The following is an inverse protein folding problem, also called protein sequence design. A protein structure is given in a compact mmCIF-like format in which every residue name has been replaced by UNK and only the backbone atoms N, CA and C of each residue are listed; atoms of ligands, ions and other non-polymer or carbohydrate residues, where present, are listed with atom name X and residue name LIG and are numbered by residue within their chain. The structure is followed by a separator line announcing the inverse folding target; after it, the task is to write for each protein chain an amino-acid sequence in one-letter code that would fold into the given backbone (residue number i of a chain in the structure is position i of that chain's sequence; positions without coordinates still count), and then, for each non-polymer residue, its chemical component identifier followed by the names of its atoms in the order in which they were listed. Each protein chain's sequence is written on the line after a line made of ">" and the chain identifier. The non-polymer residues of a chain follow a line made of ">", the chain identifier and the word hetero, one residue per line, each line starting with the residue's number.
data_IF_036298733762
#
_entry.id   IF_036298733762
#
_cell.length_a   1.000
_cell.length_b   1.000
_cell.length_c   1.000
_cell.angle_alpha   90.00
_cell.angle_beta   90.00
_cell.angle_gamma   90.00
#
_symmetry.space_group_name_H-M   'P 1'
#
loop_
_entity.id
_entity.type
_entity.pdbx_description
1 polymer ?
#
# COMPACT_ATOMS: atom_id res chain seq x y z
N UNK A 1 -6.78 20.85 -21.99
CA UNK A 1 -5.35 20.64 -22.22
C UNK A 1 -4.32 19.44 -21.99
N UNK A 2 -4.32 19.70 -20.79
CA UNK A 2 -3.66 18.39 -20.36
C UNK A 2 -3.75 17.13 -20.11
N UNK A 3 -5.71 17.06 -19.98
CA UNK A 3 -6.06 15.54 -19.86
C UNK A 3 -6.14 15.31 -21.36
N UNK A 4 -6.25 15.53 -22.02
CA UNK A 4 -6.10 14.91 -23.68
C UNK A 4 -4.62 14.31 -24.16
N UNK A 5 -3.67 15.24 -23.94
CA UNK A 5 -2.03 14.82 -24.40
C UNK A 5 -1.87 13.00 -23.38
N UNK A 6 -2.24 13.31 -21.95
CA UNK A 6 -2.35 12.46 -21.17
C UNK A 6 -3.38 10.98 -21.80
N UNK A 7 -4.32 11.11 -22.62
CA UNK A 7 -5.42 9.88 -22.92
C UNK A 7 -4.76 9.83 -24.55
N UNK A 8 -3.80 10.64 -25.21
CA UNK A 8 -2.87 10.52 -26.42
C UNK A 8 -1.62 9.95 -26.25
N UNK A 9 -1.07 9.67 -25.45
CA UNK A 9 -0.02 9.29 -24.55
C UNK A 9 -0.08 7.70 -24.53
N UNK A 10 -1.43 7.69 -23.91
CA UNK A 10 -2.04 6.49 -23.35
C UNK A 10 -2.85 5.38 -24.73
N UNK A 11 -3.14 6.34 -25.99
CA UNK A 11 -3.47 5.27 -26.71
C UNK A 11 -2.12 5.28 -27.73
N UNK A 12 -1.17 5.98 -27.56
CA UNK A 12 0.09 5.52 -28.47
C UNK A 12 0.55 4.51 -27.72
N UNK A 13 0.71 4.68 -26.41
CA UNK A 13 1.52 2.91 -26.05
C UNK A 13 1.03 1.97 -26.75
N UNK A 14 -0.55 2.57 -26.41
CA UNK A 14 -1.44 0.41 -26.51
C UNK A 14 -1.18 -0.15 -27.86
N UNK A 15 -1.10 1.41 -29.55
CA UNK A 15 -0.89 0.82 -30.08
C UNK A 15 0.86 0.34 -30.21
N UNK A 16 1.40 1.10 -29.84
CA UNK A 16 2.62 0.11 -30.24
C UNK A 16 2.87 -1.49 -29.45
N UNK A 17 2.41 -1.78 -28.16
CA UNK A 17 2.33 -2.91 -27.96
C UNK A 17 1.73 -3.81 -28.76
N UNK A 18 0.40 -3.47 -29.06
CA UNK A 18 -0.08 -4.37 -30.29
C UNK A 18 0.30 -4.58 -31.95
N UNK A 19 1.25 -3.83 -31.91
CA UNK A 19 2.15 -4.34 -33.51
C UNK A 19 2.89 -5.37 -33.43
N UNK A 20 3.53 -5.70 -32.16
CA UNK A 20 4.21 -6.72 -31.76
C UNK A 20 4.16 -8.25 -32.21
N UNK A 21 3.03 -8.73 -32.26
CA UNK A 21 2.51 -10.13 -32.82
C UNK A 21 2.31 -10.30 -34.04
N UNK A 22 3.61 -10.46 -34.91
CA UNK A 22 3.55 -11.01 -36.12
C UNK A 22 4.46 -11.76 -36.47
N UNK A 23 4.93 -13.00 -35.96
CA UNK A 23 5.71 -14.55 -36.29
C UNK A 23 5.24 -15.27 -36.73
N UNK A 24 4.88 -15.54 -37.89
CA UNK A 24 4.05 -16.72 -38.92
C UNK A 24 5.27 -17.78 -38.78
N UNK A 25 4.80 -18.97 -38.21
CA UNK A 25 5.41 -20.23 -38.10
C UNK A 25 4.81 -21.78 -37.87
N UNK A 26 4.51 -22.10 -39.03
CA UNK A 26 4.36 -23.43 -39.32
C UNK A 26 3.61 -24.76 -38.30
N UNK A 27 2.62 -25.05 -39.54
CA UNK A 27 1.96 -26.22 -38.90
C UNK A 27 2.98 -27.79 -39.50
N UNK A 28 3.36 -28.58 -38.25
CA UNK A 28 3.10 -29.57 -38.73
C UNK A 28 2.48 -30.68 -37.32
N UNK A 29 1.69 -31.41 -38.09
CA UNK A 29 0.62 -32.75 -37.05
C UNK A 29 2.06 -34.02 -37.27
N UNK A 30 2.31 -34.61 -35.89
CA UNK A 30 2.42 -35.78 -35.75
C UNK A 30 1.57 -36.60 -34.28
N UNK A 31 0.13 -36.95 -35.10
CA UNK A 31 -0.18 -37.82 -33.91
C UNK A 31 1.47 -38.85 -33.48
N UNK A 32 1.57 -38.98 -31.92
CA UNK A 32 1.78 -40.54 -31.49
C UNK A 32 1.46 -40.12 -29.92
N UNK A 33 0.66 -41.26 -29.50
CA UNK A 33 0.71 -42.01 -28.44
C UNK A 33 0.75 -40.94 -27.04
N UNK A 34 -0.35 -41.56 -26.41
CA UNK A 34 -0.63 -41.41 -24.94
C UNK A 34 0.42 -42.21 -24.02
N UNK A 35 0.95 -41.51 -23.28
CA UNK A 35 1.50 -42.38 -22.09
C UNK A 35 0.66 -41.60 -20.84
N UNK A 36 -0.64 -42.42 -20.51
CA UNK A 36 -1.17 -42.78 -19.79
C UNK A 36 -0.36 -43.75 -19.09
N UNK A 37 0.30 -42.91 -18.15
CA UNK A 37 1.08 -43.64 -16.98
C UNK A 37 0.25 -44.43 -15.75
N UNK A 38 -0.13 -45.74 -16.18
CA UNK A 38 -0.52 -46.61 -15.90
C UNK A 38 -0.58 -46.96 -14.01
N UNK A 39 -1.13 -46.10 -12.91
CA UNK A 39 -1.14 -46.64 -11.64
C UNK A 39 -0.99 -48.03 -11.63
N UNK A 40 -0.28 -48.81 -11.46
CA UNK A 40 -0.64 -49.74 -11.04
C UNK A 40 -0.59 -49.65 -9.25
N UNK A 41 -1.44 -50.10 -8.92
CA UNK A 41 -1.77 -50.17 -7.15
C UNK A 41 -0.94 -51.39 -6.89
N UNK A 42 0.34 -51.25 -6.34
CA UNK A 42 0.97 -52.14 -5.86
C UNK A 42 0.91 -51.66 -3.93
N UNK A 43 0.50 -52.51 -3.43
CA UNK A 43 1.02 -52.62 -1.79
C UNK A 43 2.40 -52.21 -1.35
N UNK A 44 2.93 -51.16 -1.94
CA UNK A 44 4.04 -51.21 -1.83
C UNK A 44 4.53 -49.58 -1.27
N UNK A 45 4.19 -48.95 -0.26
CA UNK A 45 4.56 -47.26 0.75
C UNK A 45 5.95 -47.07 -0.30
N UNK A 46 6.31 -47.08 -1.33
CA UNK A 46 7.34 -46.37 -2.51
C UNK A 46 7.51 -45.20 -1.17
N UNK A 47 8.51 -45.04 -0.81
CA UNK A 47 9.51 -43.67 0.21
C UNK A 47 9.64 -42.79 -0.94
N UNK A 48 9.22 -41.68 -0.93
CA UNK A 48 9.68 -40.47 -1.67
C UNK A 48 11.22 -40.60 -1.78
N UNK A 49 11.85 -40.69 -3.03
CA UNK A 49 13.07 -40.24 -3.61
C UNK A 49 13.44 -38.90 -2.75
N UNK A 50 14.63 -38.19 -3.21
CA UNK A 50 14.89 -37.46 -2.67
C UNK A 50 15.10 -35.66 -3.71
N UNK A 51 15.32 -36.34 -4.58
CA UNK A 51 14.58 -35.82 -5.93
C UNK A 51 12.98 -35.47 -5.96
N UNK A 52 12.46 -36.39 -5.81
CA UNK A 52 10.90 -36.33 -6.17
C UNK A 52 10.49 -35.41 -5.05
N UNK A 53 10.80 -35.33 -3.55
CA UNK A 53 10.75 -34.51 -2.39
C UNK A 53 11.53 -32.83 -2.81
N UNK A 54 12.53 -32.80 -3.37
CA UNK A 54 12.69 -31.74 -3.99
C UNK A 54 12.02 -30.81 -4.75
N UNK A 55 12.04 -31.60 -6.00
CA UNK A 55 10.93 -31.38 -7.30
C UNK A 55 9.63 -30.79 -6.93
N UNK A 56 8.95 -31.76 -5.77
CA UNK A 56 7.91 -31.19 -5.54
C UNK A 56 7.86 -30.37 -4.19
N UNK A 57 8.90 -29.54 -3.38
CA UNK A 57 9.11 -28.25 -2.58
C UNK A 57 9.15 -27.34 -4.51
N UNK A 58 9.89 -27.44 -4.76
CA UNK A 58 10.02 -26.30 -5.88
C UNK A 58 8.65 -26.28 -6.76
N UNK A 59 7.45 -26.89 -6.79
CA UNK A 59 6.30 -26.48 -7.37
C UNK A 59 5.96 -26.03 -6.47
N UNK A 60 5.99 -25.35 -5.35
CA UNK A 60 5.25 -24.69 -4.56
C UNK A 60 5.96 -23.32 -4.79
N UNK A 61 7.53 -23.29 -5.05
CA UNK A 61 7.61 -21.98 -5.25
C UNK A 61 7.77 -21.25 -6.71
N UNK A 62 7.36 -21.92 -7.49
CA UNK A 62 7.30 -21.78 -8.98
C UNK A 62 6.01 -22.15 -9.52
N UNK A 63 4.89 -21.48 -9.19
CA UNK A 63 3.55 -21.35 -9.54
C UNK A 63 2.97 -19.97 -9.97
N UNK A 64 3.20 -20.35 -11.96
CA UNK A 64 3.40 -18.92 -12.53
C UNK A 64 1.95 -18.20 -12.65
N UNK A 65 0.69 -19.25 -12.19
CA UNK A 65 -0.42 -18.51 -11.99
C UNK A 65 -0.96 -18.89 -10.40
N UNK A 66 -0.24 -19.15 -9.15
CA UNK A 66 -0.47 -18.95 -8.07
C UNK A 66 0.23 -18.27 -7.26
N UNK A 67 0.20 -17.34 -6.26
CA UNK A 67 1.13 -17.19 -5.15
C UNK A 67 1.76 -18.37 -4.74
N UNK A 68 3.18 -18.19 -4.90
CA UNK A 68 4.00 -19.10 -3.88
C UNK A 68 3.56 -19.53 -2.58
N UNK A 69 3.83 -20.69 -2.47
CA UNK A 69 3.54 -21.22 -1.10
C UNK A 69 4.32 -21.37 -0.24
N UNK A 70 5.13 -20.38 0.22
CA UNK A 70 6.44 -20.27 1.10
C UNK A 70 6.69 -21.23 2.25
N UNK A 71 4.85 -21.50 2.66
CA UNK A 71 5.27 -22.60 4.03
C UNK A 71 5.25 -24.14 3.69
N UNK A 72 4.90 -24.38 2.65
CA UNK A 72 4.73 -26.29 2.20
C UNK A 72 6.07 -25.99 1.61
N UNK A 73 6.32 -25.26 0.63
CA UNK A 73 8.14 -25.41 0.22
C UNK A 73 8.76 -25.60 1.29
N UNK A 74 8.85 -24.88 2.16
CA UNK A 74 9.62 -24.96 3.62
C UNK A 74 9.80 -26.61 4.35
N UNK A 75 8.65 -26.98 4.17
CA UNK A 75 8.09 -28.24 5.10
C UNK A 75 8.92 -29.20 4.28
N UNK A 76 8.77 -29.15 2.86
CA UNK A 76 9.18 -30.28 2.14
C UNK A 76 10.90 -30.33 2.36
N UNK A 77 10.79 -28.89 2.17
CA UNK A 77 12.52 -29.14 2.15
C UNK A 77 13.34 -29.08 3.48
N UNK A 78 12.49 -29.08 4.46
CA UNK A 78 12.87 -29.75 5.88
C UNK A 78 13.05 -30.86 5.90
N UNK A 79 11.68 -31.64 5.87
CA UNK A 79 11.97 -32.90 5.32
C UNK A 79 12.95 -33.93 4.35
N UNK A 80 13.04 -33.42 3.49
CA UNK A 80 14.32 -33.65 2.58
C UNK A 80 15.72 -33.40 3.96
N UNK A 81 15.93 -32.35 4.28
CA UNK A 81 17.36 -32.62 4.81
C UNK A 81 17.37 -33.45 6.58
N UNK A 82 15.84 -34.07 6.69
CA UNK A 82 15.62 -34.90 7.88
C UNK A 82 16.15 -36.35 7.55
N UNK A 83 15.20 -36.72 6.04
CA UNK A 83 15.11 -37.95 5.55
C UNK A 83 16.67 -38.54 4.86
N UNK A 84 17.13 -37.42 4.43
CA UNK A 84 18.30 -37.57 3.34
C UNK A 84 19.46 -36.15 3.54
N UNK A 85 19.88 -36.32 4.91
CA UNK A 85 20.88 -35.94 5.09
C UNK A 85 22.18 -35.29 4.15
N UNK A 86 22.70 -36.69 3.45
CA UNK A 86 23.43 -36.62 2.49
C UNK A 86 23.34 -36.52 1.47
N UNK A 87 22.53 -36.06 0.38
CA UNK A 87 21.65 -35.62 -0.57
C UNK A 87 22.49 -34.94 -1.14
N UNK A 88 22.69 -34.94 -2.31
CA UNK A 88 23.51 -33.70 -3.28
C UNK A 88 22.65 -32.36 -3.00
N UNK A 89 20.97 -32.81 -2.92
CA UNK A 89 19.87 -31.74 -2.33
C UNK A 89 20.09 -31.05 -1.38
N UNK A 90 20.77 -31.46 -0.09
CA UNK A 90 20.51 -31.27 1.03
C UNK A 90 21.18 -30.06 1.14
N UNK A 91 21.96 -29.42 0.73
CA UNK A 91 22.77 -28.04 0.80
C UNK A 91 21.75 -26.99 -0.09
N UNK A 92 21.33 -26.91 -0.95
CA UNK A 92 20.94 -26.28 -2.08
C UNK A 92 19.19 -26.29 -0.97
N UNK A 93 18.64 -27.45 -0.21
CA UNK A 93 17.18 -26.77 0.20
C UNK A 93 17.57 -25.95 1.61
N UNK A 94 18.71 -26.36 2.28
CA UNK A 94 18.87 -25.00 3.45
C UNK A 94 18.78 -24.30 2.79
N UNK A 95 20.10 -23.59 1.57
CA UNK A 95 20.02 -21.90 1.02
C UNK A 95 18.35 -21.63 0.97
N UNK A 96 17.67 -22.44 0.24
CA UNK A 96 16.09 -21.84 -0.57
C UNK A 96 15.35 -22.05 1.01
N UNK A 97 15.35 -22.63 2.02
CA UNK A 97 14.81 -22.41 3.35
C UNK A 97 14.89 -20.80 4.01
N UNK A 98 16.32 -20.52 3.64
CA UNK A 98 17.20 -19.31 4.16
C UNK A 98 16.31 -18.05 3.29
N UNK A 99 16.40 -18.30 2.59
CA UNK A 99 15.90 -17.39 1.67
C UNK A 99 14.38 -17.29 1.90
N UNK A 100 13.65 -18.08 1.60
CA UNK A 100 12.26 -18.65 1.83
C UNK A 100 12.20 -17.50 3.46
N UNK A 101 12.56 -18.21 4.57
CA UNK A 101 12.84 -16.85 5.33
C UNK A 101 12.94 -15.16 5.62
N UNK A 102 14.24 -14.97 4.91
CA UNK A 102 14.19 -13.69 4.72
C UNK A 102 13.19 -13.15 3.64
N UNK A 103 12.90 -13.71 2.84
CA UNK A 103 11.54 -13.17 1.97
C UNK A 103 10.06 -12.23 3.18
N UNK A 104 10.21 -13.92 3.81
CA UNK A 104 8.86 -13.54 4.76
C UNK A 104 9.16 -12.67 5.92
N UNK A 105 10.07 -12.38 6.51
CA UNK A 105 10.90 -11.53 7.02
C UNK A 105 10.65 -10.30 6.68
N UNK A 106 11.34 -9.56 5.42
CA UNK A 106 10.68 -8.75 4.31
C UNK A 106 9.39 -8.22 4.20
N UNK A 107 8.30 -9.19 3.82
CA UNK A 107 7.64 -9.10 3.86
C UNK A 107 6.52 -8.81 5.10
N UNK A 108 6.44 -9.17 6.21
CA UNK A 108 6.56 -8.63 7.49
C UNK A 108 6.64 -7.01 7.49
N UNK A 109 7.80 -6.84 7.26
CA UNK A 109 8.95 -5.31 7.47
C UNK A 109 7.89 -4.59 6.20
N UNK A 110 7.67 -4.87 5.33
CA UNK A 110 6.69 -3.98 4.50
C UNK A 110 5.28 -3.90 5.00
N UNK A 111 4.58 -4.97 5.27
CA UNK A 111 3.40 -4.67 6.21
C UNK A 111 3.78 -3.76 7.42
N UNK A 112 4.58 -3.93 8.02
CA UNK A 112 4.21 -2.92 9.29
C UNK A 112 5.21 -1.34 8.98
N UNK A 113 5.70 -1.26 7.94
CA UNK A 113 5.94 0.14 7.08
C UNK A 113 4.48 0.86 6.32
N UNK A 114 3.88 -0.07 5.91
CA UNK A 114 2.74 0.58 5.31
C UNK A 114 1.45 1.09 6.23
N UNK A 115 1.70 -0.12 7.04
CA UNK A 115 0.67 0.35 8.68
C UNK A 115 0.93 1.24 9.43
N UNK A 116 2.54 1.69 9.77
CA UNK A 116 3.06 2.76 10.13
C UNK A 116 3.02 4.52 9.11
N UNK A 117 2.82 4.02 7.74
CA UNK A 117 2.77 5.17 6.57
C UNK A 117 1.13 5.64 7.00
N UNK A 118 -0.06 4.39 6.80
CA UNK A 118 -1.58 4.63 7.51
C UNK A 118 -1.37 5.27 8.34
N UNK A 119 -0.88 4.68 9.28
CA UNK A 119 -1.15 5.67 10.57
C UNK A 119 -0.62 6.79 10.98
N UNK A 120 0.39 7.15 10.10
CA UNK A 120 0.73 8.79 9.86
C UNK A 120 0.15 9.62 9.02
N UNK A 121 -0.13 8.94 8.04
CA UNK A 121 -1.47 9.99 7.13
C UNK A 121 -2.39 10.36 7.89
N UNK A 122 -3.43 9.52 8.81
CA UNK A 122 -4.22 9.76 9.49
C UNK A 122 -4.11 10.74 10.34
N UNK A 123 -3.27 10.17 11.44
CA UNK A 123 -2.60 11.22 12.21
C UNK A 123 -1.97 12.80 11.61
N UNK A 124 -1.45 12.88 10.35
CA UNK A 124 -1.39 13.88 9.55
C UNK A 124 -2.78 14.67 9.30
N UNK A 125 -3.81 13.95 8.19
CA UNK A 125 -5.03 14.60 8.36
C UNK A 125 -5.81 14.95 9.54
N UNK A 126 -5.73 14.36 10.32
CA UNK A 126 -6.43 14.50 11.89
C UNK A 126 -5.85 15.64 12.59
N UNK A 127 -4.35 15.86 12.69
CA UNK A 127 -3.75 17.35 13.04
C UNK A 127 -3.80 18.67 12.08
N UNK A 128 -3.89 18.13 10.67
CA UNK A 128 -4.24 19.02 9.83
C UNK A 128 -5.78 19.73 9.98
N UNK A 129 -6.69 19.09 10.26
CA UNK A 129 -8.65 19.71 10.38
C UNK A 129 -8.30 20.49 11.20
N UNK A 130 -7.72 19.53 12.54
CA UNK A 130 -7.37 20.05 14.08
C UNK A 130 -7.13 22.21 13.79
N UNK A 131 -5.78 22.26 12.71
CA UNK A 131 -5.45 23.31 13.01
C UNK A 131 -5.80 24.12 12.05
N UNK A 132 -6.93 23.98 11.15
CA UNK A 132 -7.97 24.86 10.39
C UNK A 132 -8.80 25.32 11.29
N UNK A 133 -9.79 24.20 11.90
CA UNK A 133 -10.65 24.37 12.97
C UNK A 133 -10.35 25.37 13.85
N UNK A 134 -9.04 25.30 14.33
CA UNK A 134 -8.07 26.31 15.28
C UNK A 134 -8.14 27.68 14.76
N UNK A 135 -7.96 27.93 13.29
CA UNK A 135 -7.45 29.02 12.64
C UNK A 135 -8.96 29.30 12.55
N UNK A 136 -10.03 28.99 12.01
CA UNK A 136 -11.09 29.58 12.17
C UNK A 136 -11.71 29.77 12.89
N UNK A 137 -11.60 29.39 14.25
CA UNK A 137 -12.39 30.14 15.51
C UNK A 137 -11.33 31.06 16.06
N UNK A 138 -9.97 31.42 15.97
CA UNK A 138 -9.50 32.29 16.08
C UNK A 138 -9.75 33.50 14.75
N UNK A 139 -10.17 33.26 13.64
CA UNK A 139 -10.66 34.12 12.88
C UNK A 139 -12.01 35.08 13.03
N UNK A 140 -12.57 34.29 13.80
CA UNK A 140 -14.01 34.30 14.07
C UNK A 140 -14.22 35.06 15.47
N UNK A 141 -13.36 34.83 16.52
CA UNK A 141 -12.74 35.58 17.66
C UNK A 141 -12.19 37.10 17.35
N UNK A 142 -11.54 36.89 16.40
CA UNK A 142 -11.03 38.36 16.12
C UNK A 142 -12.12 39.17 15.38
N UNK A 143 -12.85 39.10 14.30
CA UNK A 143 -13.78 39.27 13.64
C UNK A 143 -14.90 39.93 14.94
N UNK A 144 -15.19 39.06 15.79
CA UNK A 144 -15.77 39.11 17.05
C UNK A 144 -15.59 40.53 17.91
N UNK A 145 -14.18 40.24 18.21
CA UNK A 145 -13.20 41.41 19.15
C UNK A 145 -13.15 42.85 18.38
N UNK A 146 -13.04 42.81 16.71
CA UNK A 146 -12.85 43.75 16.13
C UNK A 146 -14.32 44.83 16.04
N UNK A 147 -15.45 44.37 16.17
CA UNK A 147 -16.68 44.81 16.07
C UNK A 147 -17.06 45.09 17.64
N UNK A 148 -16.99 44.45 18.62
CA UNK A 148 -17.27 45.05 19.80
C UNK A 148 -16.40 46.33 19.77
N UNK A 149 -14.90 46.85 19.73
CA UNK A 149 -14.06 47.39 19.56
C UNK A 149 -14.80 48.68 18.91
N UNK A 150 -15.22 48.75 17.68
CA UNK A 150 -16.01 49.49 17.14
C UNK A 150 -17.12 50.15 17.86
N UNK A 151 -17.81 49.07 18.64
CA UNK A 151 -19.16 49.51 19.22
C UNK A 151 -18.72 50.80 20.31
N UNK A 152 -17.61 49.87 20.83
CA UNK A 152 -17.18 50.58 22.01
C UNK A 152 -16.61 51.79 21.67
N UNK A 153 -15.94 52.00 20.66
CA UNK A 153 -16.14 53.36 20.17
C UNK A 153 -16.91 54.45 19.62
N UNK A 154 -17.48 54.12 19.40
CA UNK A 154 -18.86 54.43 18.94
C UNK A 154 -19.38 55.10 20.33
N UNK A 155 -19.75 54.12 21.25
CA UNK A 155 -20.50 54.62 22.74
C UNK A 155 -19.69 55.53 23.31
N UNK A 156 -18.24 55.42 23.09
CA UNK A 156 -17.09 56.61 24.24
C UNK A 156 -17.91 57.74 22.94
N UNK A 157 -17.63 57.91 22.18
CA UNK A 157 -18.04 59.15 21.36
C UNK A 157 -18.94 59.79 21.61
N UNK A 158 -20.47 58.92 22.01
CA UNK A 158 -21.64 59.35 22.10
C UNK A 158 -21.61 60.16 23.24
N UNK A 159 -20.53 59.24 24.11
CA UNK A 159 -21.11 59.64 26.01
C UNK A 159 -19.96 61.22 25.85
N UNK A 160 -18.87 61.30 24.84
CA UNK A 160 -18.19 62.47 24.99
C UNK A 160 -18.53 63.27 24.38
N UNK A 161 -19.57 63.53 23.42
CA UNK A 161 -20.61 64.81 22.74
C UNK A 161 -21.75 65.08 23.95
N UNK A 162 -22.18 63.99 24.98
CA UNK A 162 -22.91 64.52 26.10
C UNK A 162 -22.64 65.08 27.11
N UNK A 163 -21.38 64.68 27.63
CA UNK A 163 -20.12 65.48 28.32
C UNK A 163 -20.02 67.03 28.02
N UNK A 164 -20.06 67.18 26.79
CA UNK A 164 -19.84 68.98 26.24
C UNK A 164 -20.73 69.27 26.04
N UNK A 165 -22.29 68.39 25.97
CA UNK A 165 -23.31 69.30 26.01
C UNK A 165 -23.95 69.67 27.77
N UNK A 166 -23.38 68.58 28.13
CA UNK A 166 -23.75 69.06 29.86
C UNK A 166 -22.96 70.27 30.42
N UNK A 167 -21.72 70.46 29.98
CA UNK A 167 -20.77 71.95 30.24
C UNK A 167 -21.37 72.69 29.80
N UNK A 168 -21.54 73.06 28.28
CA UNK A 168 -22.60 73.78 28.04
C UNK A 168 -23.91 74.60 28.61
N UNK A 169 -24.44 73.41 29.38
CA UNK A 169 -26.14 73.36 29.83
C UNK A 169 -25.15 74.41 30.92
N UNK A 170 -24.29 73.41 31.82
CA UNK A 170 -24.08 74.09 33.02
C UNK A 170 -23.11 75.91 32.93
N UNK A 171 -22.88 75.62 32.10
CA UNK A 171 -22.25 77.24 31.65
C UNK A 171 -22.76 77.98 31.48
N UNK A 172 -24.14 77.63 30.51
CA UNK A 172 -25.36 79.00 30.44
C UNK A 172 -25.85 79.22 32.04
N UNK A 173 -25.95 78.05 33.01
CA UNK A 173 -26.54 78.43 34.20
C UNK A 173 -26.02 79.14 35.40
N UNK A 174 -24.84 79.44 35.39
CA UNK A 174 -24.03 80.27 35.85
C UNK A 174 -23.50 81.42 35.41
#
# INVERSE_FOLDING_TARGET
>A
MITHLKKLICLIMLTVILMGCVTTGGINNSADQKNAAQHSGGFFSIRPSDREIFTDALSFLSAEEKEPQYNEAKIRLENLIQLYPKSKWAEAAKALIISINRMSELEQKLDQSEQKQAKLANDFNSLSNKSRQTEERHAAEISRLQQENEELAKGLQQLKNLEIQLEKRKKRRR
#
